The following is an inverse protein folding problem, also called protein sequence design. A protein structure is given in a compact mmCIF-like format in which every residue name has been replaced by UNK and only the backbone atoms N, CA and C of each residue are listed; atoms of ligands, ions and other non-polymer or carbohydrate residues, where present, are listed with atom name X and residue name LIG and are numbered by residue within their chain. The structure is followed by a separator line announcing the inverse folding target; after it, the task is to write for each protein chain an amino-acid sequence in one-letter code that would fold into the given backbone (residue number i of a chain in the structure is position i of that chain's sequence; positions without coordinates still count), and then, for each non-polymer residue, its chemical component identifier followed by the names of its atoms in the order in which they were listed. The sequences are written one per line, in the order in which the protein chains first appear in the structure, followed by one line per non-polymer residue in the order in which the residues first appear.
data_IF_218682550706
#
_entry.id   IF_218682550706
#
_cell.length_a   1.000
_cell.length_b   1.000
_cell.length_c   1.000
_cell.angle_alpha   90.00
_cell.angle_beta   90.00
_cell.angle_gamma   90.00
#
_symmetry.space_group_name_H-M   'P 1'
#
loop_
_entity.id
_entity.type
_entity.pdbx_description
1 polymer ?
#
# COMPACT_ATOMS: atom_id res chain seq x y z
N UNK A 1 -7.77 30.49 -40.13
CA UNK A 1 -8.67 30.02 -38.99
C UNK A 1 -8.47 28.75 -38.59
N UNK A 2 -7.50 27.90 -39.32
CA UNK A 2 -7.31 26.13 -38.98
C UNK A 2 -5.86 25.84 -38.13
N UNK A 3 -5.40 26.98 -38.73
CA UNK A 3 -3.82 27.03 -38.51
C UNK A 3 -3.29 27.48 -36.68
N UNK A 4 -4.53 28.12 -36.37
CA UNK A 4 -4.04 28.75 -34.94
C UNK A 4 -4.94 27.54 -34.30
N UNK A 5 -6.07 27.13 -34.61
CA UNK A 5 -6.71 25.46 -33.81
C UNK A 5 -5.49 24.66 -33.89
N UNK A 6 -4.67 24.34 -34.67
CA UNK A 6 -4.01 22.80 -34.76
C UNK A 6 -2.76 23.65 -33.47
N UNK A 7 -2.05 24.83 -33.70
CA UNK A 7 -1.46 25.10 -32.97
C UNK A 7 -1.78 24.85 -31.45
N UNK A 8 -3.07 25.55 -30.89
CA UNK A 8 -3.74 25.66 -29.81
C UNK A 8 -4.00 23.52 -29.11
N UNK A 9 -4.10 23.04 -30.30
CA UNK A 9 -4.67 21.53 -30.10
C UNK A 9 -2.92 21.00 -29.55
N UNK A 10 -1.74 21.24 -30.40
CA UNK A 10 -0.80 20.68 -30.15
C UNK A 10 -0.11 21.14 -28.92
N UNK A 11 -0.47 22.32 -28.09
CA UNK A 11 0.10 22.90 -26.93
C UNK A 11 -0.90 22.04 -25.74
N UNK A 12 -1.97 22.07 -26.25
CA UNK A 12 -2.74 21.17 -25.20
C UNK A 12 -2.60 19.61 -24.83
N UNK A 13 -2.25 19.01 -25.72
CA UNK A 13 -1.17 17.69 -25.98
C UNK A 13 0.13 17.44 -25.14
N UNK A 14 0.67 18.65 -25.36
CA UNK A 14 2.02 18.60 -24.85
C UNK A 14 1.98 18.67 -23.20
N UNK A 15 0.96 19.32 -22.42
CA UNK A 15 0.36 19.58 -21.33
C UNK A 15 0.51 18.53 -20.03
N UNK A 16 -0.13 17.37 -21.17
CA UNK A 16 -1.01 16.39 -20.59
C UNK A 16 0.19 15.18 -19.63
N UNK A 17 1.32 14.89 -19.95
CA UNK A 17 2.30 14.14 -20.39
C UNK A 17 2.77 13.54 -18.64
N UNK A 18 2.60 14.13 -17.71
CA UNK A 18 2.80 14.05 -16.27
C UNK A 18 2.20 13.77 -15.40
N UNK A 19 1.64 12.54 -15.29
CA UNK A 19 0.56 12.00 -14.29
C UNK A 19 1.73 11.14 -13.83
N UNK A 20 2.55 11.12 -12.68
CA UNK A 20 3.09 9.97 -12.35
C UNK A 20 2.24 9.10 -11.33
N UNK A 21 1.93 8.03 -11.75
CA UNK A 21 1.67 6.54 -11.13
C UNK A 21 2.48 6.14 -9.86
N UNK A 22 2.39 7.08 -9.27
CA UNK A 22 3.15 6.64 -7.61
C UNK A 22 2.52 5.53 -7.24
N UNK A 23 3.30 3.93 -7.75
CA UNK A 23 3.13 2.74 -7.59
C UNK A 23 3.68 2.60 -5.93
N UNK A 24 2.86 2.04 -5.10
CA UNK A 24 3.04 1.86 -3.42
C UNK A 24 4.15 0.38 -3.78
N UNK A 25 5.03 1.14 -2.44
CA UNK A 25 6.62 -0.14 -2.57
C UNK A 25 6.44 -0.49 -0.83
N UNK A 26 6.37 -1.82 -0.53
CA UNK A 26 6.57 -2.16 0.51
C UNK A 26 7.94 -2.66 0.42
N UNK A 27 8.61 -2.54 2.11
CA UNK A 27 10.12 -2.17 2.02
C UNK A 27 10.51 -3.22 3.34
N UNK A 28 9.41 -3.58 4.37
CA UNK A 28 9.74 -3.77 5.63
C UNK A 28 8.73 -4.10 6.23
N UNK A 29 7.88 -5.07 6.70
CA UNK A 29 6.96 -5.29 8.13
C UNK A 29 7.85 -5.52 9.39
N UNK A 30 7.43 -4.49 10.50
CA UNK A 30 7.73 -4.95 11.73
C UNK A 30 6.67 -4.96 12.92
N UNK A 31 6.90 -5.46 13.98
CA UNK A 31 7.72 -6.87 14.33
C UNK A 31 7.89 -8.10 12.96
N UNK A 32 9.17 -8.16 13.10
CA UNK A 32 9.23 -9.71 11.64
C UNK A 32 8.35 -10.77 12.24
N UNK A 33 8.06 -10.87 13.24
CA UNK A 33 7.39 -12.30 14.24
C UNK A 33 6.41 -11.89 15.03
N UNK A 34 5.19 -12.67 14.70
CA UNK A 34 4.14 -12.14 15.80
C UNK A 34 3.91 -13.78 16.56
N UNK A 35 2.69 -13.76 17.53
CA UNK A 35 2.59 -14.92 18.13
C UNK A 35 1.07 -15.21 17.79
N UNK A 36 0.71 -16.60 17.65
CA UNK A 36 -0.53 -17.36 16.97
C UNK A 36 -1.85 -16.69 18.11
N UNK A 37 -2.93 -16.76 18.08
CA UNK A 37 -3.88 -16.36 18.85
C UNK A 37 -3.67 -15.00 19.59
N UNK A 38 -3.08 -14.52 19.38
CA UNK A 38 -3.35 -13.24 19.41
C UNK A 38 -2.87 -11.78 18.34
N UNK A 39 -3.59 -10.82 18.85
CA UNK A 39 -3.97 -9.50 18.19
C UNK A 39 -2.43 -8.50 18.27
N UNK A 40 -1.76 -8.35 16.90
CA UNK A 40 -0.41 -7.34 17.01
C UNK A 40 -0.23 -6.62 16.26
N UNK A 41 0.10 -5.30 15.99
CA UNK A 41 0.69 -4.15 15.01
C UNK A 41 1.46 -4.37 14.74
N UNK A 42 1.38 -4.95 13.25
CA UNK A 42 1.73 -4.64 12.16
C UNK A 42 2.33 -3.16 12.00
N UNK A 43 3.71 -3.00 11.43
CA UNK A 43 4.30 -1.28 10.84
C UNK A 43 5.08 -1.69 9.76
N UNK A 44 4.25 -1.30 8.41
CA UNK A 44 4.64 -1.12 7.53
C UNK A 44 5.44 -0.41 6.68
N UNK A 45 6.71 -0.23 6.11
CA UNK A 45 7.50 1.43 5.84
C UNK A 45 7.60 0.98 4.40
N UNK A 46 7.88 1.75 3.47
CA UNK A 46 8.05 2.09 2.39
C UNK A 46 8.08 3.23 1.43
N UNK A 47 7.54 3.48 0.12
CA UNK A 47 6.74 4.39 -0.60
C UNK A 47 5.99 4.77 -0.68
N UNK A 48 4.75 6.11 -0.76
CA UNK A 48 3.92 6.39 -1.09
C UNK A 48 2.53 5.44 -0.92
N UNK A 49 2.69 4.96 0.96
CA UNK A 49 2.12 4.09 1.23
C UNK A 49 0.78 5.16 2.52
N UNK A 50 0.82 6.27 2.12
CA UNK A 50 -0.56 7.41 2.57
C UNK A 50 -1.73 6.71 2.34
N UNK A 51 -1.70 6.61 1.04
CA UNK A 51 -3.22 7.11 0.48
C UNK A 51 -4.00 4.93 0.37
N UNK A 52 -5.13 5.00 0.59
CA UNK A 52 -6.12 3.93 0.47
C UNK A 52 -5.84 3.03 0.45
N UNK A 53 -4.98 2.13 1.28
CA UNK A 53 -4.15 0.82 1.69
C UNK A 53 -5.26 -0.30 1.98
N UNK A 54 -5.17 -1.26 1.23
CA UNK A 54 -5.60 -2.71 2.20
C UNK A 54 -4.92 -3.55 2.13
N UNK A 55 -4.46 -4.14 3.22
CA UNK A 55 -3.63 -4.97 2.96
C UNK A 55 -4.37 -6.28 3.50
N UNK A 56 -3.77 -7.63 2.13
CA UNK A 56 -4.36 -8.43 1.80
C UNK A 56 -3.16 -9.86 1.82
N UNK A 57 -3.87 -10.69 2.71
CA UNK A 57 -3.17 -11.90 3.05
C UNK A 57 -3.38 -12.82 2.16
N UNK A 58 -2.43 -13.78 1.10
CA UNK A 58 -2.59 -14.69 0.97
C UNK A 58 -2.81 -15.98 1.36
N UNK A 59 -2.45 -16.05 2.40
CA UNK A 59 -2.67 -17.19 3.27
C UNK A 59 -3.39 -17.41 4.52
N UNK A 60 -4.74 -18.34 4.86
CA UNK A 60 -5.54 -18.15 5.57
C UNK A 60 -4.90 -18.06 7.32
N UNK A 61 -5.49 -17.96 8.04
CA UNK A 61 -4.89 -17.25 9.50
C UNK A 61 -4.47 -15.85 10.11
N UNK A 62 -4.69 -14.62 9.19
CA UNK A 62 -4.71 -13.40 9.33
C UNK A 62 -5.51 -12.74 8.61
N UNK A 63 -5.67 -11.68 9.97
CA UNK A 63 -7.53 -10.98 10.02
C UNK A 63 -6.97 -9.52 10.47
N UNK A 64 -7.30 -8.84 9.16
CA UNK A 64 -6.68 -7.14 9.28
C UNK A 64 -7.74 -6.16 9.75
N UNK A 65 -7.64 -6.62 10.85
CA UNK A 65 -9.10 -5.04 11.91
C UNK A 65 -8.98 -3.94 11.78
N UNK A 66 -7.85 -3.32 11.65
CA UNK A 66 -7.06 -1.74 11.84
C UNK A 66 -6.29 -1.60 10.88
N UNK A 67 -6.57 -0.54 9.79
CA UNK A 67 -5.36 0.38 8.96
C UNK A 67 -5.53 1.56 9.32
N UNK A 68 -4.21 2.06 10.20
CA UNK A 68 -3.66 3.44 10.10
C UNK A 68 -2.48 4.26 9.37
N UNK A 69 -3.17 5.26 8.66
CA UNK A 69 -1.72 6.00 7.99
C UNK A 69 -0.81 7.12 9.02
N UNK A 70 0.24 6.33 9.23
CA UNK A 70 0.79 7.04 10.20
C UNK A 70 1.88 8.46 9.10
N UNK A 71 2.01 8.19 7.97
CA UNK A 71 2.93 9.10 7.24
C UNK A 71 2.40 8.87 5.76
N UNK A 72 2.60 9.46 4.87
CA UNK A 72 3.17 9.08 3.56
C UNK A 72 3.92 8.11 3.27
N UNK A 73 4.87 7.75 3.91
CA UNK A 73 5.47 6.09 3.77
C UNK A 73 5.31 5.05 4.43
N UNK A 74 4.50 5.08 5.73
CA UNK A 74 4.07 4.32 6.68
C UNK A 74 3.01 3.73 6.81
N UNK A 75 2.55 3.02 7.60
CA UNK A 75 0.66 2.60 8.09
C UNK A 75 1.18 1.80 9.03
N UNK A 76 0.30 1.33 10.07
CA UNK A 76 0.42 0.00 11.15
C UNK A 76 -1.13 -0.26 10.88
N UNK A 77 -0.92 -1.41 10.73
CA UNK A 77 -2.63 -2.46 10.64
C UNK A 77 -2.21 -3.07 12.36
N UNK A 78 -3.44 -3.73 12.40
CA UNK A 78 -3.73 -4.22 13.57
C UNK A 78 -4.54 -5.76 12.94
N UNK A 79 -3.76 -6.43 12.99
CA UNK A 79 -3.62 -7.98 12.70
C UNK A 79 -3.82 -8.73 13.54
N UNK A 80 -5.01 -9.59 13.83
CA UNK A 80 -5.21 -10.84 14.05
C UNK A 80 -4.91 -12.40 13.63
N UNK A 81 -3.95 -12.68 14.34
CA UNK A 81 -3.46 -13.72 14.38
C UNK A 81 -4.51 -15.30 14.89
N UNK A 82 -4.57 -16.30 13.94
CA UNK A 82 -5.94 -17.40 14.06
C UNK A 82 -4.87 -18.37 15.22
N UNK A 83 -5.29 -19.08 16.22
CA UNK A 83 -4.64 -19.88 17.38
C UNK A 83 -4.14 -21.15 16.32
N UNK A 84 -4.57 -21.28 15.46
CA UNK A 84 -4.12 -22.52 14.53
C UNK A 84 -3.35 -22.51 13.18
N UNK A 85 -2.93 -20.74 12.58
CA UNK A 85 -2.49 -20.05 12.00
C UNK A 85 -1.49 -20.93 11.55
N UNK A 86 -0.60 -21.15 10.24
CA UNK A 86 0.27 -21.58 10.22
C UNK A 86 1.83 -21.48 10.63
N UNK A 87 2.91 -21.84 10.93
CA UNK A 87 3.81 -21.40 11.82
C UNK A 87 5.02 -21.06 10.14
N UNK A 88 5.68 -20.25 10.32
CA UNK A 88 6.96 -20.08 9.73
C UNK A 88 6.39 -18.63 9.06
N UNK A 89 6.68 -18.31 7.51
CA UNK A 89 7.05 -17.16 7.01
C UNK A 89 5.49 -17.21 6.19
N UNK A 90 5.25 -15.95 6.45
CA UNK A 90 3.90 -15.79 6.00
C UNK A 90 4.35 -14.44 4.64
N UNK A 91 4.57 -15.07 3.41
CA UNK A 91 4.93 -13.78 2.38
C UNK A 91 3.91 -13.22 1.71
N UNK A 92 3.85 -12.22 1.90
CA UNK A 92 2.51 -11.32 1.58
C UNK A 92 3.47 -10.50 -0.32
#
# INVERSE_FOLDING_TARGET
MFRRAFFAAFTLVCCATSLFAASPRLSIISPRGVQRGTEAVLTFSGSQLGDGQQILFYSPGLEVVKVETVDVNNCKATVKIAPDCRLGEHVT
#
